data_IF_426861710342
#
_entry.id   IF_426861710342
#
_cell.length_a   1.000
_cell.length_b   1.000
_cell.length_c   1.000
_cell.angle_alpha   90.00
_cell.angle_beta   90.00
_cell.angle_gamma   90.00
#
_symmetry.space_group_name_H-M   'P 1'
#
loop_
_entity.id
_entity.type
_entity.pdbx_description
1 polymer ?
#
# COMPACT_ATOMS: atom_id res chain seq x y z
N UNK A 1 11.02 -15.76 10.28
CA UNK A 1 10.49 -14.01 9.79
C UNK A 1 11.76 -14.94 7.66
N UNK A 2 10.46 -14.77 6.83
CA UNK A 2 10.96 -14.88 5.73
C UNK A 2 12.18 -13.87 4.91
N UNK A 3 13.48 -14.12 4.56
CA UNK A 3 14.08 -13.23 4.26
C UNK A 3 13.62 -12.84 2.97
N UNK A 4 14.04 -11.61 2.54
CA UNK A 4 14.13 -10.57 1.59
C UNK A 4 15.16 -11.59 0.62
N UNK A 5 14.74 -11.54 -0.49
CA UNK A 5 15.80 -12.80 -1.88
C UNK A 5 16.06 -11.92 -3.29
N UNK A 6 17.11 -11.88 -3.70
CA UNK A 6 17.59 -11.66 -4.76
C UNK A 6 16.76 -11.88 -6.49
N UNK A 7 16.04 -11.26 -7.11
CA UNK A 7 15.16 -11.49 -7.97
C UNK A 7 16.26 -11.90 -9.39
N UNK A 8 16.58 -12.56 -10.26
CA UNK A 8 17.15 -12.54 -11.75
C UNK A 8 15.51 -11.63 -12.61
N UNK A 9 16.32 -10.77 -12.34
CA UNK A 9 15.86 -10.02 -13.99
C UNK A 9 16.26 -10.15 -15.30
N UNK A 10 15.42 -9.56 -16.08
CA UNK A 10 15.81 -9.24 -17.99
C UNK A 10 17.26 -8.52 -17.51
N UNK A 11 18.39 -9.20 -18.40
CA UNK A 11 19.51 -8.37 -18.16
C UNK A 11 18.97 -6.36 -18.26
N UNK A 12 18.59 -6.30 -19.16
CA UNK A 12 18.01 -4.60 -19.52
C UNK A 12 17.74 -4.11 -18.10
N UNK A 13 16.95 -4.36 -17.36
CA UNK A 13 16.29 -4.11 -16.14
C UNK A 13 17.63 -4.03 -15.00
N UNK A 14 18.34 -4.91 -15.08
CA UNK A 14 19.44 -4.33 -14.17
C UNK A 14 20.39 -3.14 -14.87
N UNK A 15 20.29 -3.27 -16.27
CA UNK A 15 20.82 -1.75 -17.18
C UNK A 15 20.45 -0.59 -16.09
N UNK A 16 19.38 -0.53 -16.35
CA UNK A 16 18.47 0.43 -15.84
C UNK A 16 18.78 0.73 -14.52
N UNK A 17 19.10 -0.22 -13.54
CA UNK A 17 19.91 0.35 -12.23
C UNK A 17 21.16 1.27 -12.11
N UNK A 18 21.61 0.93 -13.04
CA UNK A 18 23.08 2.04 -13.59
C UNK A 18 22.93 3.07 -14.29
N UNK A 19 21.85 2.93 -15.09
CA UNK A 19 21.86 4.04 -15.77
C UNK A 19 20.58 5.26 -15.53
N UNK A 20 19.76 4.75 -14.00
CA UNK A 20 19.08 5.92 -13.72
C UNK A 20 19.35 5.44 -12.26
N UNK A 21 20.40 6.17 -11.43
CA UNK A 21 20.73 5.93 -10.00
C UNK A 21 19.99 6.53 -8.71
N UNK A 22 19.51 7.76 -9.15
CA UNK A 22 18.18 7.77 -8.62
C UNK A 22 16.70 7.42 -8.20
N UNK A 23 16.21 7.56 -7.32
CA UNK A 23 14.80 6.36 -6.80
C UNK A 23 13.54 7.34 -7.93
N UNK A 24 13.67 8.55 -8.51
CA UNK A 24 12.54 9.07 -9.31
C UNK A 24 13.40 9.17 -10.95
N UNK A 25 14.56 8.80 -11.60
CA UNK A 25 14.49 8.54 -12.84
C UNK A 25 13.49 7.98 -13.65
N UNK A 26 13.38 6.80 -13.05
CA UNK A 26 12.19 6.05 -13.92
C UNK A 26 10.44 6.26 -13.08
N UNK A 27 10.37 7.61 -13.00
CA UNK A 27 8.78 7.62 -12.17
C UNK A 27 7.83 7.71 -13.15
N UNK A 28 6.92 7.04 -13.77
CA UNK A 28 6.26 6.70 -14.66
C UNK A 28 4.42 7.46 -13.68
N UNK A 29 3.97 8.20 -14.10
CA UNK A 29 2.56 9.07 -13.11
C UNK A 29 1.53 8.16 -14.80
N UNK A 30 0.46 7.81 -13.69
CA UNK A 30 -0.67 7.54 -14.61
C UNK A 30 -1.70 7.96 -13.89
N UNK A 31 -2.97 8.55 -14.50
CA UNK A 31 -4.30 9.12 -14.65
C UNK A 31 -5.31 7.71 -14.44
N UNK A 32 -5.77 7.60 -13.41
CA UNK A 32 -7.14 6.79 -13.39
C UNK A 32 -7.98 7.04 -12.97
N UNK A 33 -9.33 6.97 -13.73
CA UNK A 33 -10.95 7.22 -12.87
C UNK A 33 -11.13 5.89 -12.48
N UNK A 34 -11.72 5.99 -11.94
CA UNK A 34 -13.11 4.28 -11.42
C UNK A 34 -14.11 5.38 -10.62
N UNK A 35 -15.15 4.60 -10.91
CA UNK A 35 -16.55 4.55 -10.92
C UNK A 35 -16.64 4.03 -8.85
N UNK A 36 -16.92 4.82 -8.43
CA UNK A 36 -17.00 4.29 -6.98
C UNK A 36 -18.17 4.09 -5.98
N UNK A 37 -19.50 4.11 -7.22
CA UNK A 37 -21.00 4.65 -6.67
C UNK A 37 -21.07 3.21 -5.72
N UNK A 38 -20.84 2.03 -6.43
CA UNK A 38 -21.35 0.58 -5.85
C UNK A 38 -20.81 0.85 -4.31
N UNK A 39 -19.17 1.30 -4.40
CA UNK A 39 -18.24 0.82 -3.32
C UNK A 39 -19.23 2.32 -2.28
N UNK A 40 -19.99 3.06 -2.50
CA UNK A 40 -20.08 4.21 -1.51
C UNK A 40 -21.50 3.79 -0.77
N UNK A 41 -21.91 2.84 -1.62
CA UNK A 41 -23.38 1.92 -1.29
C UNK A 41 -22.90 0.79 -0.14
N UNK A 42 -21.76 0.17 -0.78
CA UNK A 42 -21.10 -1.04 0.42
C UNK A 42 -20.87 -0.08 1.49
N UNK A 43 -20.41 1.13 1.62
CA UNK A 43 -19.41 1.81 3.08
C UNK A 43 -21.04 2.13 3.62
N UNK A 44 -21.98 2.60 3.23
CA UNK A 44 -22.99 3.41 3.64
C UNK A 44 -23.70 1.93 4.54
N UNK A 45 -24.18 0.77 3.77
CA UNK A 45 -24.83 -0.59 4.28
C UNK A 45 -23.55 -1.02 5.51
N UNK A 46 -22.52 -1.40 5.10
CA UNK A 46 -21.41 -1.70 6.12
C UNK A 46 -21.59 -0.94 7.34
N UNK A 47 -21.37 0.49 7.21
CA UNK A 47 -21.29 1.73 8.21
C UNK A 47 -22.92 1.16 9.33
N UNK A 48 -23.78 1.18 8.60
CA UNK A 48 -25.51 0.63 9.50
C UNK A 48 -25.43 -0.45 10.62
N UNK A 49 -24.34 -1.33 10.37
CA UNK A 49 -24.42 -2.60 11.11
C UNK A 49 -23.24 -2.28 11.89
N UNK A 50 -22.53 -1.68 11.69
CA UNK A 50 -20.94 -1.98 12.31
C UNK A 50 -20.34 -0.93 13.45
N UNK A 51 -19.67 -1.52 14.53
CA UNK A 51 -19.13 -0.22 15.65
C UNK A 51 -18.12 -0.02 14.67
N UNK A 52 -17.23 -0.53 13.35
CA UNK A 52 -16.43 0.07 12.92
C UNK A 52 -16.43 0.76 12.06
N UNK A 53 -17.18 1.97 11.85
CA UNK A 53 -17.16 2.68 10.57
C UNK A 53 -16.03 2.70 9.72
N UNK A 54 -16.00 2.73 8.41
CA UNK A 54 -15.32 2.75 7.46
C UNK A 54 -15.17 4.16 6.81
N UNK A 55 -14.40 4.58 6.31
CA UNK A 55 -14.49 5.09 4.80
C UNK A 55 -13.54 5.03 3.38
N UNK A 56 -13.91 5.47 2.63
CA UNK A 56 -13.24 5.14 1.14
C UNK A 56 -11.88 4.68 0.99
N UNK A 57 -10.88 5.39 2.18
CA UNK A 57 -9.75 4.97 2.68
C UNK A 57 -9.12 3.94 2.75
N UNK A 58 -9.78 3.04 3.55
CA UNK A 58 -10.08 1.85 4.18
C UNK A 58 -10.16 1.00 2.96
N UNK A 59 -11.27 1.21 1.67
CA UNK A 59 -11.59 0.23 0.82
C UNK A 59 -10.28 0.76 0.29
N UNK A 60 -9.57 2.05 -0.64
CA UNK A 60 -8.65 2.09 -0.82
C UNK A 60 -7.37 1.79 -0.46
N UNK A 61 -6.49 1.85 0.60
CA UNK A 61 -5.77 0.63 1.24
C UNK A 61 -5.81 -0.61 1.46
N UNK A 62 -6.91 -1.58 1.46
CA UNK A 62 -7.28 -2.69 0.80
C UNK A 62 -6.89 -3.33 -0.25
N UNK A 63 -7.35 -2.00 -1.36
CA UNK A 63 -7.19 -2.38 -2.81
C UNK A 63 -5.82 -3.02 -3.01
N UNK A 64 -4.81 -1.46 -2.42
CA UNK A 64 -3.37 -1.61 -2.72
C UNK A 64 -3.05 -3.18 -1.91
N UNK A 65 -3.14 -3.33 -0.96
CA UNK A 65 -3.10 -4.51 -0.25
C UNK A 65 -3.80 -5.72 -1.33
N UNK A 66 -4.47 -6.15 -1.47
CA UNK A 66 -5.17 -6.89 -2.32
C UNK A 66 -3.83 -7.00 -3.68
N UNK A 67 -3.69 -5.57 -4.18
CA UNK A 67 -2.72 -5.29 -4.94
C UNK A 67 -1.70 -6.29 -4.95
N UNK A 68 -0.68 -5.42 -4.24
CA UNK A 68 0.05 -6.13 -3.74
C UNK A 68 0.67 -7.53 -3.66
N UNK A 69 -0.73 -8.66 -2.99
CA UNK A 69 -0.89 -9.71 -2.72
C UNK A 69 -0.45 -10.31 -4.54
N UNK A 70 -1.20 -9.96 -5.22
CA UNK A 70 -1.69 -10.52 -6.87
C UNK A 70 -0.67 -10.15 -8.10
N UNK A 71 0.42 -8.72 -7.11
CA UNK A 71 1.22 -8.47 -8.42
C UNK A 71 2.28 -8.15 -7.45
N UNK A 72 3.21 -9.49 -7.26
CA UNK A 72 4.11 -9.50 -6.10
C UNK A 72 5.29 -8.56 -6.63
N UNK A 73 5.57 -8.40 -8.09
CA UNK A 73 6.06 -7.58 -8.89
C UNK A 73 6.17 -6.32 -8.40
N UNK A 74 5.10 -5.36 -8.14
CA UNK A 74 5.47 -4.15 -7.82
C UNK A 74 5.78 -3.92 -6.12
N UNK A 75 5.61 -5.45 -5.49
CA UNK A 75 6.38 -5.20 -3.88
C UNK A 75 8.26 -5.66 -4.09
N UNK A 76 9.12 -4.78 -5.09
CA UNK A 76 10.10 -5.09 -5.25
C UNK A 76 11.01 -3.84 -4.75
N UNK A 77 12.02 -3.87 -4.63
CA UNK A 77 12.94 -2.72 -4.17
C UNK A 77 14.52 -3.08 -5.13
N UNK A 78 14.80 -1.65 -4.88
CA UNK A 78 16.90 -1.84 -5.78
C UNK A 78 17.47 -1.78 -4.42
N UNK A 79 18.14 -2.34 -4.28
CA UNK A 79 19.10 -1.42 -3.55
C UNK A 79 20.63 -2.63 -4.19
N UNK A 80 21.38 -1.26 -4.05
CA UNK A 80 22.80 -1.58 -4.41
C UNK A 80 23.15 -2.29 -6.25
N UNK A 81 21.90 -2.11 -6.73
CA UNK A 81 21.81 -2.11 -8.52
C UNK A 81 21.47 -3.59 -8.43
N UNK A 82 20.80 -4.11 -7.38
CA UNK A 82 19.97 -5.62 -7.46
C UNK A 82 18.76 -5.36 -7.07
N UNK A 83 17.79 -5.95 -7.49
CA UNK A 83 16.70 -6.12 -7.25
C UNK A 83 16.21 -7.28 -6.30
N UNK A 84 15.16 -6.69 -5.27
CA UNK A 84 15.03 -7.74 -4.41
C UNK A 84 13.37 -7.83 -4.34
N UNK A 85 12.62 -9.07 -3.58
CA UNK A 85 11.59 -9.17 -3.63
C UNK A 85 11.29 -9.02 -1.87
N UNK A 86 9.96 -8.46 -1.65
CA UNK A 86 9.55 -8.45 -0.30
C UNK A 86 9.32 -9.43 0.07
N UNK A 87 9.57 -9.77 1.56
CA UNK A 87 8.91 -11.01 2.39
C UNK A 87 7.64 -10.64 2.57
N UNK A 88 7.23 -9.23 3.09
CA UNK A 88 6.07 -8.71 3.95
C UNK A 88 5.69 -7.89 2.89
N UNK A 89 4.22 -7.42 3.31
CA UNK A 89 3.44 -6.68 2.76
C UNK A 89 3.50 -5.28 3.48
N UNK A 90 4.20 -4.33 3.40
CA UNK A 90 4.05 -2.99 4.39
C UNK A 90 3.34 -1.83 3.17
N UNK A 91 2.22 -1.01 4.05
CA UNK A 91 1.83 -0.22 3.63
C UNK A 91 2.21 0.89 4.07
N UNK A 92 2.99 2.08 3.75
CA UNK A 92 3.30 3.55 4.29
C UNK A 92 2.16 4.69 4.03
N UNK A 93 1.90 5.43 4.58
CA UNK A 93 1.17 6.33 3.80
C UNK A 93 1.25 7.76 5.13
N UNK A 94 0.92 8.87 4.84
CA UNK A 94 0.81 10.26 5.67
C UNK A 94 -0.64 10.48 5.84
N UNK A 95 -0.73 10.93 7.32
CA UNK A 95 -1.91 11.40 7.73
C UNK A 95 -1.88 12.62 8.95
N UNK A 96 -2.75 13.02 8.65
CA UNK A 96 -2.76 13.87 10.00
C UNK A 96 -3.30 13.85 10.85
N UNK A 97 -2.40 14.06 12.29
CA UNK A 97 -3.22 14.36 13.64
C UNK A 97 -4.69 14.27 13.99
N UNK A 98 -4.73 15.36 13.52
CA UNK A 98 -6.46 16.36 13.73
C UNK A 98 -6.46 17.25 12.18
N UNK A 99 -7.67 16.86 12.14
CA UNK A 99 -8.53 17.22 10.75
C UNK A 99 -8.42 19.17 10.66
N UNK A 100 -7.32 19.62 11.06
CA UNK A 100 -7.04 21.35 10.88
C UNK A 100 -5.78 21.19 10.04
N UNK A 101 -6.11 22.88 9.48
CA UNK A 101 -4.70 22.96 8.96
C UNK A 101 -2.97 22.79 9.04
N UNK A 102 -3.07 23.03 10.51
CA UNK A 102 -1.90 23.21 10.86
C UNK A 102 -1.44 21.84 11.81
N UNK A 103 -2.67 21.17 11.73
CA UNK A 103 -2.11 20.01 12.17
C UNK A 103 -0.76 19.08 11.85
N UNK A 104 -0.01 18.35 12.42
CA UNK A 104 1.24 17.64 12.24
C UNK A 104 1.00 16.37 11.32
N UNK A 105 1.71 16.46 10.09
CA UNK A 105 1.60 15.15 9.67
C UNK A 105 2.75 13.95 10.18
N UNK A 106 1.97 13.08 10.27
CA UNK A 106 2.47 11.62 10.81
C UNK A 106 2.52 10.62 9.78
N UNK A 107 3.95 10.21 9.51
CA UNK A 107 3.98 8.99 8.58
C UNK A 107 3.40 7.70 9.57
N UNK A 108 2.25 6.73 8.78
CA UNK A 108 2.20 5.34 9.49
C UNK A 108 2.35 4.60 8.52
N UNK A 109 3.47 3.43 9.08
CA UNK A 109 3.70 2.44 8.23
C UNK A 109 2.63 1.02 9.02
N UNK A 110 2.35 0.05 8.01
CA UNK A 110 1.65 -0.86 8.92
C UNK A 110 2.72 -2.18 8.23
N UNK A 111 1.96 -3.16 8.52
CA UNK A 111 2.86 -4.70 8.03
C UNK A 111 1.64 -5.54 8.63
N UNK A 112 1.27 -6.30 6.97
CA UNK A 112 0.08 -7.04 6.69
C UNK A 112 0.34 -8.23 6.71
N UNK A 113 -0.11 -9.52 7.18
CA UNK A 113 -0.22 -10.77 7.08
C UNK A 113 -0.98 -10.92 5.53
N UNK A 114 -0.95 -11.65 4.75
CA UNK A 114 -1.41 -11.63 3.02
C UNK A 114 -2.73 -12.52 2.94
N UNK A 115 -3.30 -13.17 4.33
CA UNK A 115 -4.70 -13.97 4.56
C UNK A 115 -5.40 -13.07 5.02
N UNK A 116 -4.88 -12.00 5.70
CA UNK A 116 -6.13 -11.19 6.22
C UNK A 116 -7.39 -10.83 5.38
N UNK A 117 -8.40 -11.05 6.72
CA UNK A 117 -9.80 -10.90 5.63
C UNK A 117 -10.14 -9.26 5.88
N UNK A 118 -11.01 -8.55 5.36
CA UNK A 118 -11.42 -7.12 5.37
C UNK A 118 -11.94 -6.78 6.72
N UNK A 119 -12.17 -6.99 7.37
CA UNK A 119 -12.25 -6.85 9.17
C UNK A 119 -11.52 -6.87 9.78
N UNK A 120 -10.91 -7.73 9.96
CA UNK A 120 -9.78 -7.84 10.33
C UNK A 120 -8.47 -6.73 10.16
N UNK A 121 -8.67 -6.69 8.44
CA UNK A 121 -7.66 -5.26 7.92
C UNK A 121 -8.11 -4.09 8.56
N UNK A 122 -9.30 -3.97 8.69
CA UNK A 122 -9.81 -2.44 9.26
C UNK A 122 -9.89 -2.23 10.56
N UNK A 123 -9.81 -3.58 11.58
CA UNK A 123 -9.47 -3.39 12.91
C UNK A 123 -8.08 -3.14 13.26
N UNK A 124 -7.64 -4.13 12.59
CA UNK A 124 -5.69 -3.62 12.71
C UNK A 124 -5.53 -2.45 12.21
N UNK A 125 -6.17 -1.84 11.21
CA UNK A 125 -5.47 -0.19 10.73
C UNK A 125 -6.04 0.84 11.85
N UNK A 126 -7.37 0.79 12.26
CA UNK A 126 -8.07 1.62 12.93
C UNK A 126 -7.00 1.22 14.72
N UNK A 127 -6.78 0.27 15.24
CA UNK A 127 -6.45 -0.03 16.37
C UNK A 127 -3.89 0.42 16.38
N UNK A 128 -3.95 0.88 14.87
CA UNK A 128 -2.33 1.06 14.66
C UNK A 128 -2.59 2.64 14.68
N UNK A 129 -3.78 3.50 14.27
CA UNK A 129 -3.61 4.66 14.36
C UNK A 129 -4.01 5.78 15.31
N UNK A 130 -5.19 4.79 15.93
CA UNK A 130 -5.69 5.79 17.06
C UNK A 130 -4.40 5.70 18.36
#
# INVERSE_FOLDING_TARGET
MKKDYIVKVPPYRTLMSYIMPRRGDAAVFLEVEADVGRTLEFIRRFNETSTNKITIFYIFLYSIFKGLIRHPELNRYIRGKRVYQRSDITIAFSMKVEKTVDSPMREVKLRFDSDMSFDKFVDYVKNSID
#
